data_IF_307654819061
#
_entry.id   IF_307654819061
#
_cell.length_a   1.000
_cell.length_b   1.000
_cell.length_c   1.000
_cell.angle_alpha   90.00
_cell.angle_beta   90.00
_cell.angle_gamma   90.00
#
_symmetry.space_group_name_H-M   'P 1'
#
loop_
_entity.id
_entity.type
_entity.pdbx_description
1 polymer ?
#
# COMPACT_ATOMS: atom_id res chain seq x y z
N UNK A 1 -0.93 -31.33 4.41
CA UNK A 1 -1.01 -29.82 4.48
C UNK A 1 -1.37 -29.48 2.61
N UNK A 2 -2.75 -29.09 2.55
CA UNK A 2 -3.37 -28.91 1.19
C UNK A 2 -2.39 -27.78 0.95
N UNK A 3 -1.92 -27.79 -0.11
CA UNK A 3 -0.85 -26.57 -0.75
C UNK A 3 -2.21 -25.03 -0.85
N UNK A 4 -1.92 -24.18 -0.68
CA UNK A 4 -2.47 -23.40 -0.02
C UNK A 4 -2.18 -22.61 -1.32
N UNK A 5 -3.19 -21.63 -2.32
CA UNK A 5 -3.35 -20.78 -3.24
C UNK A 5 -2.33 -19.41 -2.94
N UNK A 6 -1.56 -19.36 -4.04
CA UNK A 6 -0.98 -17.87 -3.35
C UNK A 6 -2.20 -16.93 -2.94
N UNK A 7 -3.15 -16.91 -3.45
CA UNK A 7 -4.07 -15.69 -3.08
C UNK A 7 -4.35 -16.09 -1.89
N UNK A 8 -4.46 -17.36 -1.45
CA UNK A 8 -4.41 -17.78 0.49
C UNK A 8 -3.70 -16.66 0.83
N UNK A 9 -2.35 -16.97 0.78
CA UNK A 9 -1.15 -16.64 1.49
C UNK A 9 -0.89 -14.89 0.97
N UNK A 10 -1.29 -14.71 0.01
CA UNK A 10 -1.33 -13.41 0.25
C UNK A 10 -2.32 -12.73 1.43
N UNK A 11 -3.62 -13.46 1.17
CA UNK A 11 -4.57 -13.21 2.31
C UNK A 11 -4.51 -13.54 4.01
N UNK A 12 -3.83 -14.38 3.95
CA UNK A 12 -3.15 -14.85 5.50
C UNK A 12 -2.00 -13.62 5.85
N UNK A 13 -0.77 -13.50 4.93
CA UNK A 13 -0.02 -12.28 5.21
C UNK A 13 -1.08 -10.51 5.06
N UNK A 14 -1.65 -10.16 4.43
CA UNK A 14 -2.09 -9.63 4.75
C UNK A 14 -2.91 -9.37 6.14
N UNK A 15 -3.36 -10.19 6.44
CA UNK A 15 -3.94 -9.92 8.01
C UNK A 15 -2.79 -9.86 8.85
N UNK A 16 -1.98 -10.56 8.84
CA UNK A 16 -1.44 -10.73 9.60
C UNK A 16 -0.23 -9.36 9.99
N UNK A 17 -0.39 -8.52 8.62
CA UNK A 17 0.22 -7.53 8.84
C UNK A 17 -0.65 -6.19 9.34
N UNK A 18 -1.47 -6.18 8.58
CA UNK A 18 -2.86 -4.89 8.89
C UNK A 18 -3.87 -5.60 10.01
N UNK A 19 -3.73 -7.00 10.30
CA UNK A 19 -4.72 -6.83 11.04
C UNK A 19 -6.65 -7.74 10.17
N UNK A 20 -7.07 -8.58 10.66
CA UNK A 20 -8.58 -8.87 10.16
C UNK A 20 -9.31 -8.16 10.14
N UNK A 21 -10.14 -6.96 9.04
CA UNK A 21 -10.96 -6.34 9.27
C UNK A 21 -11.90 -6.49 7.56
N UNK A 22 -13.08 -6.70 8.33
CA UNK A 22 -14.46 -7.67 7.87
C UNK A 22 -14.90 -6.61 7.03
N UNK A 23 -15.65 -6.84 6.05
CA UNK A 23 -16.11 -5.54 4.61
C UNK A 23 -17.33 -5.82 5.00
N UNK A 24 -17.82 -4.31 4.96
CA UNK A 24 -19.23 -4.60 5.08
C UNK A 24 -19.92 -4.28 3.42
N UNK A 25 -21.08 -4.00 2.89
CA UNK A 25 -20.91 -3.70 2.01
C UNK A 25 -20.99 -2.05 1.06
N UNK A 26 -21.00 -1.46 1.85
CA UNK A 26 -20.89 -0.11 1.75
C UNK A 26 -19.03 -0.11 1.50
N UNK A 27 -18.07 -0.78 2.24
CA UNK A 27 -16.63 -1.25 2.08
C UNK A 27 -16.34 -1.49 0.99
N UNK A 28 -17.15 -2.90 0.21
CA UNK A 28 -17.09 -3.32 -0.70
C UNK A 28 -17.59 -2.48 -1.98
N UNK A 29 -18.15 -1.46 -1.84
CA UNK A 29 -18.50 -0.84 -3.40
C UNK A 29 -17.33 0.24 -3.03
N UNK A 30 -17.13 0.92 -1.42
CA UNK A 30 -15.53 2.03 -2.29
C UNK A 30 -14.47 1.40 -2.42
N UNK A 31 -14.41 0.02 -1.93
CA UNK A 31 -12.94 -0.49 -2.65
C UNK A 31 -13.21 -1.10 -3.84
N UNK A 32 -14.50 -1.16 -4.74
CA UNK A 32 -14.91 -1.43 -5.61
C UNK A 32 -14.58 -0.43 -6.90
N UNK A 33 -15.06 0.89 -6.32
CA UNK A 33 -14.88 1.98 -7.21
C UNK A 33 -13.43 2.89 -7.30
N UNK A 34 -12.58 2.63 -6.22
CA UNK A 34 -11.41 3.67 -6.14
C UNK A 34 -10.22 2.52 -6.34
N UNK A 35 -10.26 0.83 -6.51
CA UNK A 35 -9.07 0.17 -6.18
C UNK A 35 -10.02 -0.97 -7.68
N UNK A 36 -8.98 -1.97 -7.72
CA UNK A 36 -9.23 -3.05 -9.03
C UNK A 36 -8.47 -3.94 -8.58
N UNK A 37 -9.44 -5.15 -8.86
CA UNK A 37 -8.80 -6.90 -8.60
C UNK A 37 -7.25 -6.87 -8.94
N UNK A 38 -6.48 -7.51 -8.64
CA UNK A 38 -5.56 -7.71 -9.09
C UNK A 38 -5.26 -8.70 -10.13
N UNK A 39 -5.99 -9.46 -10.24
CA UNK A 39 -5.99 -10.19 -11.48
C UNK A 39 -6.38 -9.29 -12.50
N UNK A 40 -7.37 -8.92 -12.81
CA UNK A 40 -8.12 -7.72 -13.60
C UNK A 40 -7.07 -6.71 -13.87
N UNK A 41 -6.15 -5.94 -12.90
CA UNK A 41 -5.17 -5.50 -13.29
C UNK A 41 -3.85 -5.72 -13.88
N UNK A 42 -3.52 -7.29 -13.65
CA UNK A 42 -2.73 -8.08 -14.96
C UNK A 42 -2.99 -8.70 -15.72
N UNK A 43 -3.91 -8.92 -16.19
CA UNK A 43 -4.87 -9.33 -17.28
C UNK A 43 -4.87 -7.93 -18.03
N UNK A 44 -4.97 -6.98 -18.14
CA UNK A 44 -5.10 -5.40 -18.29
C UNK A 44 -3.92 -4.84 -18.71
N UNK A 45 -2.83 -5.45 -18.09
CA UNK A 45 -1.04 -5.21 -18.44
C UNK A 45 -0.40 -6.25 -19.64
N UNK A 46 -1.58 -7.57 -19.17
CA UNK A 46 -0.55 -8.53 -19.60
C UNK A 46 0.58 -9.13 -19.03
N UNK A 47 0.19 -8.89 -17.54
CA UNK A 47 1.14 -9.43 -16.52
C UNK A 47 0.67 -11.18 -16.15
N UNK A 48 1.57 -11.67 -15.18
CA UNK A 48 0.99 -12.62 -14.53
C UNK A 48 0.54 -12.18 -13.00
N UNK A 49 -0.96 -13.00 -12.59
CA UNK A 49 -1.07 -11.88 -11.20
C UNK A 49 -0.17 -12.73 -10.05
N UNK A 50 0.03 -14.59 -10.74
CA UNK A 50 0.76 -15.39 -9.38
C UNK A 50 2.01 -14.56 -9.40
N UNK A 51 2.98 -14.16 -10.59
CA UNK A 51 4.38 -13.49 -10.70
C UNK A 51 3.96 -12.01 -9.21
N UNK A 52 2.81 -11.55 -9.50
CA UNK A 52 2.75 -10.29 -8.96
C UNK A 52 2.56 -10.93 -7.30
N UNK A 53 2.02 -11.67 -6.93
CA UNK A 53 2.00 -12.40 -5.62
C UNK A 53 2.59 -12.91 -4.68
N UNK A 54 4.01 -13.66 -5.92
CA UNK A 54 5.10 -14.14 -5.32
C UNK A 54 6.00 -12.96 -4.74
N UNK A 55 6.00 -11.84 -5.66
CA UNK A 55 6.87 -10.41 -5.44
C UNK A 55 6.22 -9.72 -4.29
N UNK A 56 4.53 -9.35 -3.89
CA UNK A 56 4.16 -8.99 -2.50
C UNK A 56 5.07 -9.93 -1.70
N UNK A 57 4.89 -11.12 -1.58
CA UNK A 57 5.13 -12.31 -0.38
C UNK A 57 6.57 -12.15 -0.04
N UNK A 58 7.70 -11.67 -1.17
CA UNK A 58 9.06 -11.48 -1.25
C UNK A 58 9.23 -9.93 -0.77
N UNK A 59 8.24 -9.22 -0.35
CA UNK A 59 8.46 -7.87 0.02
C UNK A 59 9.01 -6.86 -1.26
N UNK A 60 8.90 -7.07 -2.31
CA UNK A 60 8.97 -6.43 -3.75
C UNK A 60 8.34 -5.93 -4.11
N UNK A 61 6.87 -5.85 -4.00
CA UNK A 61 5.26 -5.29 -4.02
C UNK A 61 4.88 -5.15 -2.99
N UNK A 62 4.08 -3.61 -2.50
CA UNK A 62 3.73 -3.75 -2.00
C UNK A 62 2.34 -5.37 -1.58
N UNK A 63 1.77 -4.84 -0.42
CA UNK A 63 0.39 -5.82 -0.31
C UNK A 63 -0.69 -5.32 -0.93
N UNK A 64 -1.79 -5.72 -1.30
CA UNK A 64 -3.03 -4.99 -1.33
C UNK A 64 -3.72 -4.37 0.01
N UNK A 65 -4.19 -3.11 -0.72
CA UNK A 65 -4.92 -2.44 0.27
C UNK A 65 -6.01 -2.88 0.83
N UNK A 66 -6.37 -3.44 0.50
CA UNK A 66 -7.55 -4.33 0.92
C UNK A 66 -8.24 -5.60 0.70
N UNK A 67 -8.49 -6.38 1.46
CA UNK A 67 -9.28 -7.56 0.57
C UNK A 67 -10.77 -7.60 0.98
N UNK A 68 -11.39 -7.75 -0.42
CA UNK A 68 -12.73 -7.70 -0.46
C UNK A 68 -13.56 -8.45 -0.11
N UNK A 69 -14.57 -8.74 0.60
CA UNK A 69 -15.33 -9.70 0.79
C UNK A 69 -15.36 -10.92 0.66
N UNK A 70 -15.50 -11.11 -1.03
CA UNK A 70 -15.06 -12.55 -1.89
C UNK A 70 -13.92 -13.15 -1.61
N UNK A 71 -12.88 -11.97 -0.90
CA UNK A 71 -11.15 -12.37 -0.79
C UNK A 71 -10.51 -12.22 -2.21
N UNK A 72 -11.09 -10.92 -3.23
CA UNK A 72 -10.30 -10.18 -4.20
C UNK A 72 -9.42 -9.02 -3.36
N UNK A 73 -8.04 -9.32 -4.36
CA UNK A 73 -7.21 -8.27 -3.73
C UNK A 73 -6.93 -7.04 -4.29
N UNK A 74 -7.67 -6.05 -3.46
CA UNK A 74 -8.00 -4.36 -4.10
C UNK A 74 -6.28 -3.86 -3.98
N UNK A 75 -5.84 -3.59 -5.37
CA UNK A 75 -4.67 -2.99 -5.73
C UNK A 75 -4.87 -1.27 -6.21
N UNK A 76 -3.79 -0.63 -6.11
CA UNK A 76 -3.96 0.70 -6.70
C UNK A 76 -3.93 0.42 -8.22
N UNK A 77 -3.85 1.26 -9.19
CA UNK A 77 -4.31 1.28 -10.32
C UNK A 77 -3.23 1.40 -11.00
N UNK A 78 -2.50 2.05 -10.31
CA UNK A 78 -0.88 2.07 -10.23
C UNK A 78 0.46 1.35 -9.82
N UNK A 79 -0.09 0.30 -9.28
CA UNK A 79 0.23 -0.53 -8.56
C UNK A 79 2.20 -0.77 -9.15
N UNK A 80 2.44 -0.97 -10.30
CA UNK A 80 3.69 -1.08 -10.89
C UNK A 80 4.61 -0.01 -11.51
N UNK A 81 3.68 1.27 -11.12
CA UNK A 81 4.50 2.55 -11.32
C UNK A 81 5.80 2.58 -10.79
N UNK A 82 5.36 2.63 -9.64
CA UNK A 82 7.00 3.11 -8.66
C UNK A 82 8.14 1.53 -9.39
N UNK A 83 8.03 0.80 -9.15
CA UNK A 83 8.74 -0.17 -9.88
C UNK A 83 9.29 -0.27 -10.74
N UNK A 84 8.47 0.28 -11.90
CA UNK A 84 8.48 1.13 -13.66
C UNK A 84 10.00 2.15 -13.42
N UNK A 85 9.43 3.08 -12.04
CA UNK A 85 10.10 3.90 -12.00
C UNK A 85 11.84 3.95 -11.48
N UNK A 86 11.89 2.82 -10.62
CA UNK A 86 12.96 2.61 -10.51
C UNK A 86 13.94 1.27 -11.37
N UNK A 87 12.74 1.16 -12.14
CA UNK A 87 13.51 0.30 -13.61
C UNK A 87 13.24 -1.38 -13.19
N UNK A 88 12.51 -1.64 -12.37
CA UNK A 88 12.34 -3.11 -11.90
C UNK A 88 11.96 -3.35 -10.14
N UNK A 89 11.50 -4.19 -9.74
CA UNK A 89 11.02 -4.33 -8.48
C UNK A 89 12.83 -4.45 -7.45
N UNK A 90 13.74 -5.22 -8.09
CA UNK A 90 15.09 -5.24 -7.02
C UNK A 90 15.87 -4.40 -7.03
N UNK A 91 15.29 -3.13 -7.64
CA UNK A 91 16.26 -1.44 -7.12
C UNK A 91 15.09 -0.79 -6.39
N UNK A 92 13.95 -1.21 -6.46
CA UNK A 92 12.96 -0.61 -5.80
C UNK A 92 12.88 -0.16 -4.63
N UNK A 93 13.42 -0.75 -3.56
CA UNK A 93 13.42 -0.58 -2.19
C UNK A 93 14.78 0.34 -1.96
N UNK A 94 15.87 0.15 -2.57
CA UNK A 94 17.19 1.22 -2.64
C UNK A 94 16.73 2.82 -3.17
N UNK A 95 15.70 2.90 -4.68
CA UNK A 95 15.49 3.99 -5.00
C UNK A 95 14.32 4.35 -4.02
N UNK A 96 13.69 4.19 -3.88
CA UNK A 96 12.30 4.14 -2.84
C UNK A 96 13.26 5.05 -1.35
N UNK A 97 14.00 4.27 -0.46
CA UNK A 97 14.01 4.56 0.26
C UNK A 97 15.34 5.91 0.23
N UNK A 98 16.03 6.04 -0.72
CA UNK A 98 16.78 7.40 -1.47
C UNK A 98 16.31 8.93 -1.50
N UNK A 99 15.05 8.45 -1.09
CA UNK A 99 14.46 9.73 -0.66
C UNK A 99 14.28 10.37 0.31
N UNK A 100 14.86 9.25 1.18
CA UNK A 100 14.62 10.04 2.81
C UNK A 100 16.12 10.09 3.28
N UNK A 101 16.45 11.55 4.04
CA UNK A 101 18.09 12.02 4.32
C UNK A 101 18.28 10.76 5.47
N UNK A 102 17.17 10.57 6.53
CA UNK A 102 17.80 9.77 7.40
C UNK A 102 17.51 8.31 7.12
N UNK A 103 17.81 7.61 7.14
CA UNK A 103 18.04 5.84 6.31
C UNK A 103 16.65 5.08 7.06
N UNK A 104 17.13 5.64 8.71
CA UNK A 104 16.16 4.65 9.67
C UNK A 104 14.33 5.01 8.87
N UNK A 105 14.18 6.32 8.99
CA UNK A 105 13.07 6.63 8.34
C UNK A 105 12.87 6.32 6.95
N UNK A 106 13.57 6.23 5.88
CA UNK A 106 13.65 5.56 4.80
C UNK A 106 12.57 4.29 5.01
N UNK A 107 13.51 3.10 5.69
CA UNK A 107 13.30 1.66 6.08
C UNK A 107 11.87 1.77 6.37
N UNK A 108 11.76 2.95 7.85
CA UNK A 108 10.23 2.66 8.45
C UNK A 108 9.21 2.89 6.96
N UNK A 109 9.11 3.77 6.57
CA UNK A 109 8.13 4.15 5.09
C UNK A 109 8.17 3.38 4.45
N UNK A 110 9.58 2.75 3.83
CA UNK A 110 9.40 1.31 2.78
C UNK A 110 8.53 0.19 3.53
N UNK A 111 8.92 0.13 4.91
CA UNK A 111 7.71 -1.02 5.75
C UNK A 111 6.02 -0.80 5.29
N UNK A 112 5.79 0.47 5.71
CA UNK A 112 4.85 0.96 5.59
C UNK A 112 4.05 0.67 4.31
N UNK A 113 4.93 1.33 2.92
CA UNK A 113 4.84 0.95 2.02
C UNK A 113 4.27 -0.36 1.08
N UNK A 114 5.51 -0.93 2.08
CA UNK A 114 5.13 -2.36 1.68
C UNK A 114 3.78 -3.18 1.87
N UNK A 115 2.83 -2.87 4.03
CA UNK A 115 2.12 -3.32 4.16
C UNK A 115 0.84 -2.91 3.30
N UNK A 116 0.67 -1.39 2.12
CA UNK A 116 -0.68 -1.77 1.02
C UNK A 116 -1.14 -0.64 2.12
N UNK A 117 -0.79 0.55 3.31
CA UNK A 117 -1.79 0.99 4.04
C UNK A 117 -1.83 2.79 3.57
N UNK A 118 -0.72 2.68 2.07
CA UNK A 118 -1.45 4.21 1.83
C UNK A 118 -2.72 4.17 1.38
N UNK A 119 -3.45 4.09 1.62
CA UNK A 119 -5.05 4.05 0.50
C UNK A 119 -5.28 5.01 0.53
N UNK A 120 -5.16 6.19 1.68
CA UNK A 120 -5.40 7.49 1.95
C UNK A 120 -4.67 8.73 0.51
N UNK A 121 -3.93 7.93 0.03
CA UNK A 121 -2.84 8.62 -1.15
C UNK A 121 -3.66 8.66 -2.53
N UNK A 122 -3.93 9.39 -3.22
CA UNK A 122 -4.89 8.73 -4.63
C UNK A 122 -3.06 8.55 -5.67
N UNK A 123 -2.24 9.14 -5.33
CA UNK A 123 -1.18 8.51 -6.00
C UNK A 123 0.01 8.42 -4.65
N UNK A 124 0.53 6.82 -4.50
CA UNK A 124 1.22 6.75 -3.75
C UNK A 124 3.10 6.66 -4.40
N UNK A 125 3.74 7.95 -4.07
CA UNK A 125 5.11 8.21 -4.09
C UNK A 125 5.59 8.96 -2.97
N UNK A 126 7.17 8.59 -2.81
CA UNK A 126 8.10 9.06 -1.95
C UNK A 126 7.67 10.78 -1.69
N UNK A 127 7.81 11.09 -2.63
CA UNK A 127 6.99 12.62 -2.57
C UNK A 127 5.59 13.06 -1.64
N UNK A 128 4.99 12.55 -2.32
CA UNK A 128 3.16 12.30 -2.02
C UNK A 128 3.76 11.94 -0.09
N UNK A 129 4.14 10.85 0.18
CA UNK A 129 4.36 10.60 1.52
C UNK A 129 4.70 11.15 2.30
N UNK A 130 5.88 11.85 1.91
CA UNK A 130 6.49 13.38 2.78
C UNK A 130 6.31 14.14 2.76
N UNK A 131 4.74 14.51 1.76
CA UNK A 131 3.95 15.85 1.78
C UNK A 131 3.64 15.56 2.73
N UNK A 132 2.12 14.55 2.84
CA UNK A 132 1.71 13.89 3.51
C UNK A 132 1.87 14.32 4.92
N UNK A 133 3.00 13.83 5.45
CA UNK A 133 3.37 13.93 6.42
C UNK A 133 3.57 15.43 7.05
N UNK A 134 4.22 16.28 6.07
CA UNK A 134 4.43 17.58 6.38
C UNK A 134 3.41 18.57 7.13
N UNK A 135 1.95 17.82 6.47
CA UNK A 135 0.96 18.89 5.99
C UNK A 135 0.29 18.26 7.77
N UNK A 136 0.26 16.86 7.98
CA UNK A 136 -0.42 16.53 9.14
C UNK A 136 0.20 16.99 10.55
N UNK A 137 1.62 17.11 10.09
CA UNK A 137 2.35 17.70 11.48
C UNK A 137 1.94 18.72 11.79
N UNK A 138 1.81 20.14 10.27
CA UNK A 138 1.50 21.65 10.58
C UNK A 138 0.63 21.89 10.95
N UNK A 139 -0.80 20.44 10.59
CA UNK A 139 -2.13 20.86 11.47
C UNK A 139 -2.48 20.12 12.85
N UNK A 140 -1.63 19.38 13.29
CA UNK A 140 -1.75 18.73 14.78
C UNK A 140 -1.28 20.30 15.27
N UNK A 141 0.07 20.96 15.11
CA UNK A 141 0.82 22.25 15.36
C UNK A 141 -0.29 23.04 15.94
N UNK A 142 -0.71 23.65 14.42
CA UNK A 142 -1.90 24.46 14.49
C UNK A 142 -3.25 24.46 15.48
N UNK A 143 -3.42 22.83 15.49
CA UNK A 143 -4.69 22.52 16.65
C UNK A 143 -4.45 22.50 18.23
N UNK A 144 -2.99 22.43 18.01
CA UNK A 144 -2.08 22.40 19.34
C UNK A 144 -2.51 23.77 20.17
N UNK A 145 -2.07 25.01 19.56
CA UNK A 145 -2.13 26.26 19.57
C UNK A 145 -3.29 26.70 19.48
N UNK A 146 -4.48 26.42 19.00
CA UNK A 146 -5.98 26.92 19.21
C UNK A 146 -6.17 26.34 20.34
N UNK A 147 -5.95 25.42 20.78
CA UNK A 147 -6.33 24.47 22.16
C UNK A 147 -5.68 25.15 23.57
N UNK A 148 -4.73 26.05 23.25
CA UNK A 148 -3.80 27.41 24.52
C UNK A 148 -4.81 28.08 24.55
N UNK A 149 -5.56 29.09 24.00
CA UNK A 149 -6.44 30.36 23.87
C UNK A 149 -6.59 30.89 25.44
N UNK A 150 -6.49 31.59 25.37
CA UNK A 150 -6.48 32.25 26.99
C UNK A 150 -8.20 32.48 27.29
N UNK A 151 -8.54 31.57 28.89
CA UNK A 151 -9.74 31.99 29.59
C UNK A 151 -9.74 33.38 30.42
#
# INVERSE_FOLDING_TARGET
>A
MTERTLAGRIAERFREVNGDHPMTAADDAYVTAQFVPLEELCAALGRDADGARRLMLEGLLPLPGYLRSDGAEMVPRDLFSLTGAAGGSERLRAWFTGHWEDRARGEAEWVAYLSGRYVCLHTVTPAHIRRKDELTAEIAELLAGVSGGPT
#
